data_IF_854266899455
#
_entry.id   IF_854266899455
#
_cell.length_a   1.000
_cell.length_b   1.000
_cell.length_c   1.000
_cell.angle_alpha   90.00
_cell.angle_beta   90.00
_cell.angle_gamma   90.00
#
_symmetry.space_group_name_H-M   'P 1'
#
loop_
_entity.id
_entity.type
_entity.pdbx_description
1 polymer ?
#
# COMPACT_ATOMS: atom_id res chain seq x y z
N UNK A 1 -16.45 -17.45 -12.07
CA UNK A 1 -16.40 -15.89 -11.99
C UNK A 1 -17.59 -14.80 -12.12
N UNK A 2 -17.61 -14.39 -11.15
CA UNK A 2 -18.64 -13.23 -11.06
C UNK A 2 -18.91 -12.11 -11.78
N UNK A 3 -19.17 -12.19 -12.60
CA UNK A 3 -19.58 -11.29 -13.72
C UNK A 3 -20.13 -10.15 -13.21
N UNK A 4 -19.81 -9.17 -12.94
CA UNK A 4 -20.73 -7.92 -12.42
C UNK A 4 -21.53 -7.32 -13.59
N UNK A 5 -22.76 -7.61 -13.47
CA UNK A 5 -23.89 -6.86 -14.72
C UNK A 5 -24.01 -5.69 -14.68
N UNK A 6 -23.69 -4.79 -13.84
CA UNK A 6 -24.04 -3.36 -13.93
C UNK A 6 -22.80 -2.54 -14.93
N UNK A 7 -23.06 -2.20 -16.24
CA UNK A 7 -22.26 -1.50 -16.73
C UNK A 7 -21.91 -0.34 -15.87
N UNK A 8 -20.62 0.19 -15.25
CA UNK A 8 -19.93 1.18 -14.50
C UNK A 8 -19.97 2.86 -15.45
N UNK A 9 -20.70 2.13 -16.86
CA UNK A 9 -20.33 3.74 -17.77
C UNK A 9 -20.68 5.43 -17.37
N UNK A 10 -21.58 5.34 -15.94
CA UNK A 10 -21.89 6.95 -15.40
C UNK A 10 -21.45 6.80 -14.42
N UNK A 11 -20.67 6.84 -14.14
CA UNK A 11 -19.98 7.30 -12.81
C UNK A 11 -19.16 8.75 -12.92
N UNK A 12 -19.05 9.30 -13.85
CA UNK A 12 -18.62 10.46 -13.84
C UNK A 12 -18.83 11.61 -13.54
N UNK A 13 -20.20 11.53 -13.23
CA UNK A 13 -20.77 12.41 -12.23
C UNK A 13 -20.92 12.43 -10.49
N UNK A 14 -20.52 11.11 -10.39
CA UNK A 14 -20.58 10.54 -8.95
C UNK A 14 -19.65 10.92 -8.46
N UNK A 15 -19.63 11.32 -7.04
CA UNK A 15 -18.73 11.88 -6.00
C UNK A 15 -18.57 10.72 -4.98
N UNK A 16 -17.62 10.05 -4.60
CA UNK A 16 -16.96 9.37 -3.81
C UNK A 16 -16.23 10.28 -2.28
N UNK A 17 -16.45 9.85 -1.09
CA UNK A 17 -15.78 10.21 -0.18
C UNK A 17 -15.11 9.16 0.76
N UNK A 18 -13.84 9.52 0.91
CA UNK A 18 -13.04 8.31 1.99
C UNK A 18 -12.95 9.31 2.68
N UNK A 19 -13.42 8.86 4.26
CA UNK A 19 -12.85 9.45 5.44
C UNK A 19 -11.92 8.60 5.86
N UNK A 20 -10.31 9.53 6.17
CA UNK A 20 -9.16 8.72 6.86
C UNK A 20 -8.09 8.91 5.28
N UNK A 21 -7.13 8.93 5.22
CA UNK A 21 -6.08 8.84 3.99
C UNK A 21 -4.97 8.02 4.08
N UNK A 22 -5.74 6.99 5.03
CA UNK A 22 -4.83 5.18 4.87
C UNK A 22 -4.86 4.53 3.87
N UNK A 23 -3.98 3.68 4.05
CA UNK A 23 -3.91 2.44 2.64
C UNK A 23 -5.08 2.30 2.13
N UNK A 24 -6.11 1.54 2.96
CA UNK A 24 -7.52 1.23 2.85
C UNK A 24 -8.20 2.11 1.96
N UNK A 25 -8.55 3.51 2.24
CA UNK A 25 -8.86 4.95 1.30
C UNK A 25 -8.30 4.51 -0.06
N UNK A 26 -6.88 4.83 0.16
CA UNK A 26 -5.93 5.23 -0.87
C UNK A 26 -6.12 4.19 -1.79
N UNK A 27 -5.66 2.56 -1.74
CA UNK A 27 -6.46 1.43 -2.61
C UNK A 27 -7.77 1.83 -3.28
N UNK A 28 -8.68 2.04 -2.28
CA UNK A 28 -10.32 2.28 -2.64
C UNK A 28 -10.59 3.24 -3.69
N UNK A 29 -9.38 4.44 -3.82
CA UNK A 29 -9.78 5.25 -4.83
C UNK A 29 -8.57 4.63 -6.11
N UNK A 30 -7.47 4.10 -5.61
CA UNK A 30 -7.38 3.15 -6.83
C UNK A 30 -7.71 2.53 -7.95
N UNK A 31 -8.94 1.40 -7.28
CA UNK A 31 -9.81 0.40 -7.72
C UNK A 31 -11.11 1.48 -8.51
N UNK A 32 -11.34 2.35 -7.71
CA UNK A 32 -12.36 3.23 -8.46
C UNK A 32 -11.72 4.04 -9.99
N UNK A 33 -10.60 4.85 -9.92
CA UNK A 33 -10.11 5.35 -10.99
C UNK A 33 -10.38 3.87 -12.31
N UNK A 34 -9.10 2.73 -11.64
CA UNK A 34 -8.78 1.97 -12.59
C UNK A 34 -9.95 1.05 -12.91
N UNK A 35 -10.62 0.61 -12.50
CA UNK A 35 -11.86 -0.51 -12.42
C UNK A 35 -13.42 -0.11 -12.65
N UNK A 36 -13.51 1.03 -11.78
CA UNK A 36 -14.55 1.57 -11.88
C UNK A 36 -14.62 3.10 -13.07
N UNK A 37 -14.08 3.56 -13.72
CA UNK A 37 -14.12 4.46 -14.40
C UNK A 37 -14.67 5.54 -13.67
N UNK A 38 -13.99 6.63 -12.71
CA UNK A 38 -14.50 7.09 -11.68
C UNK A 38 -13.53 8.47 -12.23
N UNK A 39 -13.29 9.41 -12.73
CA UNK A 39 -12.45 10.53 -12.60
C UNK A 39 -12.13 11.22 -11.05
N UNK A 40 -11.06 11.00 -11.38
CA UNK A 40 -10.31 11.03 -10.03
C UNK A 40 -10.41 12.70 -9.01
N UNK A 41 -11.01 13.80 -10.21
CA UNK A 41 -11.34 14.91 -9.80
C UNK A 41 -12.83 14.87 -8.31
N UNK A 42 -13.09 13.51 -8.77
CA UNK A 42 -14.56 13.47 -8.09
C UNK A 42 -14.63 12.41 -6.38
N UNK A 43 -12.92 11.91 -6.22
CA UNK A 43 -12.66 11.50 -5.23
C UNK A 43 -12.25 11.91 -4.53
N UNK A 44 -12.63 12.10 -3.17
CA UNK A 44 -12.66 13.00 -1.87
C UNK A 44 -11.70 12.19 -0.96
N UNK A 45 -10.24 12.90 -1.03
CA UNK A 45 -9.89 11.99 0.43
C UNK A 45 -9.67 12.97 1.75
N UNK A 46 -10.74 12.54 2.99
CA UNK A 46 -10.59 13.46 3.82
C UNK A 46 -9.51 13.22 5.09
N UNK A 47 -8.25 13.54 5.14
CA UNK A 47 -7.77 12.86 6.13
C UNK A 47 -7.10 13.99 7.17
N UNK A 48 -7.12 13.73 8.62
CA UNK A 48 -7.11 14.71 9.76
C UNK A 48 -5.54 15.33 9.89
N UNK A 49 -4.61 14.23 9.16
CA UNK A 49 -3.22 14.80 9.41
C UNK A 49 -2.77 15.42 8.34
N UNK A 50 -1.60 16.08 8.64
CA UNK A 50 -1.05 17.10 7.50
C UNK A 50 -0.03 16.14 6.67
N UNK A 51 -0.57 14.73 6.83
CA UNK A 51 0.11 13.81 5.46
C UNK A 51 -0.28 12.34 5.60
N UNK A 52 -0.26 12.06 4.47
CA UNK A 52 -1.44 10.62 3.77
C UNK A 52 -0.57 9.57 4.15
N UNK A 53 -0.94 8.24 4.06
CA UNK A 53 -0.42 7.06 4.55
C UNK A 53 -1.26 6.28 6.20
N UNK A 54 -1.57 7.07 6.82
CA UNK A 54 -2.21 6.65 7.66
C UNK A 54 -1.37 6.17 8.68
N UNK A 55 -1.60 4.58 9.20
CA UNK A 55 -0.28 3.73 9.63
C UNK A 55 0.92 3.67 9.23
N UNK A 56 1.10 3.73 7.82
CA UNK A 56 2.19 3.56 6.97
C UNK A 56 3.14 4.31 6.49
N UNK A 57 3.14 5.44 7.90
CA UNK A 57 4.31 6.78 7.45
C UNK A 57 5.49 6.33 7.93
N UNK A 58 6.27 7.39 7.84
CA UNK A 58 7.64 7.12 8.01
C UNK A 58 8.13 8.66 8.30
N UNK A 59 8.57 9.24 9.59
CA UNK A 59 8.78 10.70 9.44
C UNK A 59 10.45 10.69 10.12
N UNK A 60 10.57 12.28 10.87
CA UNK A 60 11.61 12.42 11.15
C UNK A 60 12.60 12.91 10.60
N UNK A 61 14.25 13.28 10.68
CA UNK A 61 15.17 13.98 10.10
C UNK A 61 16.52 13.51 10.92
N UNK A 62 17.59 13.33 10.27
CA UNK A 62 19.38 12.95 10.94
C UNK A 62 19.28 13.76 12.81
N UNK A 63 18.48 15.01 12.71
CA UNK A 63 19.13 15.91 13.76
C UNK A 63 18.41 15.40 15.17
N UNK A 64 16.90 15.21 14.56
CA UNK A 64 15.28 15.22 15.31
C UNK A 64 15.50 13.12 15.96
N UNK A 65 16.04 12.47 14.99
CA UNK A 65 15.84 11.20 15.02
C UNK A 65 14.98 11.00 13.52
N UNK A 66 14.76 9.59 13.25
CA UNK A 66 13.75 8.74 12.28
C UNK A 66 12.69 8.27 13.55
N UNK A 67 11.42 7.83 13.23
CA UNK A 67 10.88 7.20 13.50
C UNK A 67 9.85 6.56 12.37
N UNK A 68 9.94 4.98 13.01
CA UNK A 68 8.28 4.39 12.04
C UNK A 68 7.60 4.06 13.07
N UNK A 69 6.50 4.38 12.95
CA UNK A 69 5.27 3.68 13.73
C UNK A 69 4.83 1.90 13.72
N UNK A 70 5.26 1.28 13.43
CA UNK A 70 5.87 -0.36 13.11
C UNK A 70 6.25 -1.01 11.73
N UNK A 71 7.04 -1.68 11.74
CA UNK A 71 7.14 -2.82 10.56
C UNK A 71 6.19 -2.77 9.63
N UNK A 72 5.86 -3.05 8.66
CA UNK A 72 4.74 -3.58 7.92
C UNK A 72 5.35 -4.98 7.14
N UNK A 73 4.64 -6.42 7.10
CA UNK A 73 5.08 -7.66 6.31
C UNK A 73 4.43 -7.50 5.64
N UNK A 74 4.88 -8.24 4.42
CA UNK A 74 3.91 -8.63 3.27
C UNK A 74 4.24 -10.93 2.90
N UNK A 75 3.67 -11.07 2.72
CA UNK A 75 3.61 -12.03 2.07
C UNK A 75 3.60 -12.31 0.71
N UNK A 76 4.53 -13.00 -0.46
CA UNK A 76 4.25 -13.17 -1.66
C UNK A 76 2.90 -14.15 -1.95
N UNK A 77 2.96 -15.21 -1.14
CA UNK A 77 1.98 -16.60 -1.34
C UNK A 77 0.65 -16.25 -1.62
N UNK A 78 0.04 -14.79 0.19
CA UNK A 78 -1.26 -14.93 0.30
C UNK A 78 -1.61 -13.17 0.07
N UNK A 79 -0.62 -12.67 -0.18
CA UNK A 79 -1.14 -11.11 -0.30
C UNK A 79 -1.56 -10.60 -1.59
N UNK A 80 -2.92 -11.15 -2.34
CA UNK A 80 -2.85 -11.44 -3.73
C UNK A 80 -3.28 -9.81 -4.37
N UNK A 81 -4.11 -9.59 -3.06
CA UNK A 81 -5.14 -8.05 -3.82
C UNK A 81 -3.87 -7.22 -3.59
N UNK A 82 -2.39 -6.79 -2.65
CA UNK A 82 -1.85 -5.99 -2.28
C UNK A 82 -0.54 -6.50 -4.02
N UNK A 83 -0.66 -7.62 -4.13
CA UNK A 83 -0.01 -7.86 -5.64
C UNK A 83 -0.86 -7.23 -6.55
N UNK A 84 -1.97 -7.74 -7.18
CA UNK A 84 -2.40 -6.86 -7.93
C UNK A 84 -2.89 -5.82 -8.11
N UNK A 85 -2.78 -4.70 -6.74
CA UNK A 85 -2.86 -3.60 -6.90
C UNK A 85 -1.92 -2.98 -7.42
N UNK A 86 -0.89 -3.29 -6.60
CA UNK A 86 0.60 -2.07 -6.57
C UNK A 86 1.37 -2.90 -8.04
N UNK A 87 1.20 -3.65 -8.96
CA UNK A 87 1.42 -3.98 -9.95
C UNK A 87 1.49 -2.83 -11.17
N UNK A 88 0.49 -2.23 -10.69
CA UNK A 88 -0.39 -1.05 -11.29
C UNK A 88 0.08 0.15 -10.88
N UNK A 89 0.89 0.37 -10.11
CA UNK A 89 1.68 1.53 -9.24
C UNK A 89 3.13 1.50 -9.45
N UNK A 90 3.36 2.46 -10.21
CA UNK A 90 5.13 2.66 -10.93
C UNK A 90 5.85 3.43 -9.78
N UNK A 91 6.67 2.46 -9.79
CA UNK A 91 8.14 2.55 -8.67
C UNK A 91 8.57 4.10 -8.74
N UNK A 92 9.00 4.36 -8.09
CA UNK A 92 9.43 5.86 -7.95
C UNK A 92 11.11 5.85 -8.07
N UNK A 93 12.18 4.99 -7.74
CA UNK A 93 13.21 4.33 -7.91
C UNK A 93 13.61 3.49 -9.12
N UNK A 94 12.74 2.88 -9.61
CA UNK A 94 13.26 2.14 -10.61
C UNK A 94 12.28 2.36 -11.61
N UNK A 95 12.52 3.12 -12.68
CA UNK A 95 11.87 3.19 -13.60
C UNK A 95 11.73 2.42 -14.64
N UNK A 96 9.83 2.36 -15.38
CA UNK A 96 9.46 1.60 -16.20
C UNK A 96 9.40 0.06 -15.22
N UNK A 97 9.73 0.05 -13.85
CA UNK A 97 9.32 -0.78 -12.69
C UNK A 97 7.88 -0.82 -12.08
N UNK A 98 7.10 -1.83 -11.74
CA UNK A 98 5.85 -1.71 -10.85
C UNK A 98 6.63 -1.78 -9.32
N UNK A 99 5.74 -0.75 -8.51
CA UNK A 99 6.04 -1.00 -6.69
C UNK A 99 6.26 -2.91 -6.34
N UNK A 100 5.20 -3.75 -7.03
CA UNK A 100 5.31 -5.17 -7.23
C UNK A 100 6.90 -5.89 -7.19
N UNK A 101 7.08 -5.36 -8.72
CA UNK A 101 8.32 -5.85 -9.05
C UNK A 101 9.63 -5.45 -7.94
N UNK A 102 9.61 -3.98 -8.29
CA UNK A 102 10.36 -3.65 -6.58
C UNK A 102 10.69 -4.28 -5.45
N UNK A 103 9.42 -4.78 -5.03
CA UNK A 103 9.66 -5.50 -3.58
C UNK A 103 9.81 -6.92 -3.74
N UNK A 104 9.50 -7.49 -4.58
CA UNK A 104 9.97 -8.52 -5.31
C UNK A 104 11.54 -9.31 -5.37
N UNK A 105 11.96 -8.40 -6.49
CA UNK A 105 13.28 -8.12 -6.47
C UNK A 105 13.50 -8.13 -5.55
N UNK A 106 13.68 -6.96 -4.66
CA UNK A 106 14.31 -7.05 -3.33
C UNK A 106 14.13 -8.39 -2.47
N UNK A 107 13.23 -8.80 -1.83
CA UNK A 107 12.96 -9.80 -1.26
C UNK A 107 13.86 -11.07 -1.45
N UNK A 108 14.10 -11.19 -2.93
CA UNK A 108 14.26 -12.56 -3.30
C UNK A 108 16.03 -12.38 -3.85
N UNK A 109 16.20 -11.31 -3.19
CA UNK A 109 17.74 -11.04 -3.37
C UNK A 109 18.25 -10.85 -2.12
N UNK A 110 17.24 -10.89 -0.92
CA UNK A 110 18.02 -10.84 0.67
C UNK A 110 16.43 -11.49 1.24
N UNK A 111 16.76 -13.18 1.16
CA UNK A 111 15.62 -14.10 1.86
C UNK A 111 15.99 -13.63 3.50
N UNK A 112 14.76 -13.41 4.01
CA UNK A 112 14.66 -13.00 5.43
C UNK A 112 14.59 -14.42 6.49
N UNK A 113 15.32 -14.46 7.39
CA UNK A 113 15.66 -16.06 8.09
C UNK A 113 16.27 -15.11 9.38
N UNK A 114 14.90 -15.49 10.50
CA UNK A 114 15.05 -15.30 11.86
C UNK A 114 16.39 -16.23 12.83
N UNK A 115 17.40 -15.85 13.44
CA UNK A 115 18.19 -16.89 13.75
C UNK A 115 18.01 -16.75 15.53
N UNK A 116 17.48 -15.73 15.62
CA UNK A 116 17.17 -15.84 17.20
C UNK A 116 15.93 -14.99 17.55
N UNK A 117 14.99 -15.97 17.16
CA UNK A 117 13.05 -15.30 17.12
C UNK A 117 12.85 -15.57 18.53
N UNK A 118 13.35 -16.14 19.68
CA UNK A 118 12.98 -16.49 21.01
C UNK A 118 14.27 -16.63 21.47
N UNK A 119 14.69 -16.02 22.65
CA UNK A 119 15.56 -16.14 23.72
C UNK A 119 15.08 -16.40 24.94
N UNK A 120 16.04 -16.93 25.96
CA UNK A 120 15.43 -17.33 27.30
C UNK A 120 16.38 -16.58 28.08
N UNK A 121 15.68 -16.68 29.25
CA UNK A 121 16.63 -15.70 30.39
C UNK A 121 17.92 -15.49 30.47
N UNK A 122 18.70 -17.14 29.87
CA UNK A 122 19.92 -16.98 30.33
C UNK A 122 20.57 -16.14 28.51
N UNK A 123 20.06 -16.20 27.57
CA UNK A 123 20.59 -15.71 26.81
C UNK A 123 21.00 -16.78 25.48
N UNK A 124 19.90 -18.16 25.56
CA UNK A 124 20.58 -19.01 24.37
C UNK A 124 19.31 -19.21 23.99
N UNK A 125 19.71 -19.37 22.80
CA UNK A 125 18.83 -19.03 21.51
C UNK A 125 18.35 -20.87 21.02
#
# INVERSE_FOLDING_TARGET
FVTFTENFDDNKERQVYFVGGGLASLAGAAYLVRDCNFKGENIHIIEGMHILGGSNDGAGDPVSGFVCRGGRMLNEETYENFWELFRNVPSLDMPGMSVTEEILNFDHLHPTHAQARLIDKFGVI
#
